data_IF_063293022592
#
_entry.id   IF_063293022592
#
_cell.length_a   1.000
_cell.length_b   1.000
_cell.length_c   1.000
_cell.angle_alpha   90.00
_cell.angle_beta   90.00
_cell.angle_gamma   90.00
#
_symmetry.space_group_name_H-M   'P 1'
#
loop_
_entity.id
_entity.type
_entity.pdbx_description
1 polymer ?
#
# COMPACT_ATOMS: atom_id res chain seq x y z
N UNK A 1 -2.33 2.68 25.03
CA UNK A 1 -2.20 4.02 25.29
C UNK A 1 -3.77 4.18 25.11
N UNK A 2 -4.84 5.13 25.47
CA UNK A 2 -6.12 5.56 24.93
C UNK A 2 -5.79 6.39 23.39
N UNK A 3 -6.96 6.20 22.72
CA UNK A 3 -6.54 6.72 21.23
C UNK A 3 -6.87 8.26 21.19
N UNK A 4 -6.40 9.09 20.68
CA UNK A 4 -5.99 10.12 20.54
C UNK A 4 -7.05 11.03 19.82
N UNK A 5 -7.22 10.72 18.61
CA UNK A 5 -8.39 10.77 17.35
C UNK A 5 -9.58 10.62 18.03
N UNK A 6 -10.24 11.81 18.41
CA UNK A 6 -12.18 11.76 18.77
C UNK A 6 -12.72 10.95 17.30
N UNK A 7 -12.70 11.83 15.96
CA UNK A 7 -13.26 11.39 14.45
C UNK A 7 -12.78 10.25 13.86
N UNK A 8 -11.19 9.32 14.38
CA UNK A 8 -10.57 8.41 14.46
C UNK A 8 -9.55 8.98 13.20
N UNK A 9 -8.90 8.20 12.57
CA UNK A 9 -7.42 8.52 11.78
C UNK A 9 -7.95 8.50 10.07
N UNK A 10 -9.12 8.20 9.64
CA UNK A 10 -9.04 8.58 8.46
C UNK A 10 -9.45 10.14 8.04
N UNK A 11 -10.43 10.49 8.82
CA UNK A 11 -11.05 11.74 8.88
C UNK A 11 -9.94 12.87 8.92
N UNK A 12 -8.85 12.12 10.10
CA UNK A 12 -7.72 12.98 10.30
C UNK A 12 -6.74 13.38 9.79
N UNK A 13 -6.42 12.21 8.31
CA UNK A 13 -5.83 12.45 7.48
C UNK A 13 -6.87 13.12 6.10
N UNK A 14 -7.44 13.06 5.93
CA UNK A 14 -8.09 14.36 5.35
C UNK A 14 -7.82 15.12 5.49
N UNK A 15 -8.67 15.77 6.79
CA UNK A 15 -8.25 17.31 7.15
C UNK A 15 -6.76 17.60 7.43
N UNK A 16 -5.90 16.67 7.76
CA UNK A 16 -4.08 16.85 7.62
C UNK A 16 -3.77 17.26 6.12
N UNK A 17 -4.50 16.70 4.88
CA UNK A 17 -4.32 17.37 3.77
C UNK A 17 -5.27 18.40 3.08
N UNK A 18 -6.09 18.82 3.62
CA UNK A 18 -6.54 20.01 3.42
C UNK A 18 -6.15 21.43 3.76
N UNK A 19 -4.88 21.64 3.66
CA UNK A 19 -3.87 22.63 3.54
C UNK A 19 -3.15 22.15 2.32
N UNK A 20 -3.66 21.50 1.23
CA UNK A 20 -2.80 20.94 0.09
C UNK A 20 -3.77 21.02 -0.69
N UNK A 21 -2.72 20.83 -2.24
CA UNK A 21 -3.40 20.65 -3.33
C UNK A 21 -3.88 19.30 -3.57
N UNK A 22 -3.80 18.62 -2.49
CA UNK A 22 -4.40 17.04 -2.92
C UNK A 22 -5.82 16.95 -2.90
N UNK A 23 -6.30 16.13 -3.90
CA UNK A 23 -7.73 15.70 -4.16
C UNK A 23 -8.41 14.88 -2.91
N UNK A 24 -9.51 15.39 -2.67
CA UNK A 24 -10.33 14.18 -1.57
C UNK A 24 -10.38 13.33 -1.79
N UNK A 25 -10.59 12.60 -2.95
CA UNK A 25 -10.41 10.90 -3.02
C UNK A 25 -9.00 10.76 -2.66
N UNK A 26 -7.77 11.32 -3.30
CA UNK A 26 -6.89 10.44 -3.13
C UNK A 26 -6.36 10.90 -1.57
N UNK A 27 -6.54 11.98 -0.80
CA UNK A 27 -6.50 11.70 0.40
C UNK A 27 -7.45 10.43 1.03
N UNK A 28 -8.15 10.46 0.68
CA UNK A 28 -9.20 9.25 1.24
C UNK A 28 -8.82 7.83 1.41
N UNK A 29 -8.25 7.63 0.36
CA UNK A 29 -7.87 6.30 -0.26
C UNK A 29 -6.37 5.96 0.16
N UNK A 30 -5.36 7.11 0.33
CA UNK A 30 -4.12 7.32 1.04
C UNK A 30 -4.04 6.93 2.55
N UNK A 31 -5.12 7.34 3.31
CA UNK A 31 -5.95 7.24 4.58
C UNK A 31 -6.05 6.17 4.73
N UNK A 32 -6.62 5.16 3.65
CA UNK A 32 -7.28 3.64 3.70
C UNK A 32 -6.30 2.86 4.13
N UNK A 33 -5.16 2.93 3.03
CA UNK A 33 -4.06 2.32 2.92
C UNK A 33 -2.94 2.33 4.16
N UNK A 34 -3.38 3.57 4.70
CA UNK A 34 -2.34 3.61 5.82
C UNK A 34 -2.82 2.79 6.90
N UNK A 35 -4.16 2.89 7.33
CA UNK A 35 -5.18 2.02 8.02
C UNK A 35 -4.33 0.15 8.05
N UNK A 36 -4.87 -0.07 7.00
CA UNK A 36 -4.61 -1.35 6.47
C UNK A 36 -3.21 -2.02 6.58
N UNK A 37 -2.36 -1.27 6.02
CA UNK A 37 -1.10 -0.98 6.49
C UNK A 37 -0.83 -1.01 8.29
N UNK A 38 -1.35 -0.91 8.95
CA UNK A 38 -1.17 -0.87 9.95
C UNK A 38 -1.96 -2.09 10.96
N UNK A 39 -3.09 -2.21 10.41
CA UNK A 39 -3.90 -3.84 10.80
C UNK A 39 -3.71 -4.98 10.17
N UNK A 40 -2.57 -5.02 9.13
CA UNK A 40 -2.32 -6.22 8.74
C UNK A 40 -3.06 -7.37 8.62
N UNK A 41 -2.96 -8.61 9.47
CA UNK A 41 -3.65 -9.84 9.81
C UNK A 41 -4.46 -9.59 10.89
N UNK A 42 -4.54 -8.52 11.67
CA UNK A 42 -4.73 -8.60 12.87
C UNK A 42 -6.39 -8.23 12.79
N UNK A 43 -7.11 -8.04 11.97
CA UNK A 43 -8.46 -7.36 11.96
C UNK A 43 -8.89 -8.16 10.57
N UNK A 44 -9.92 -8.90 10.38
CA UNK A 44 -10.76 -9.71 9.30
C UNK A 44 -12.23 -9.72 9.47
N UNK A 45 -12.71 -9.76 8.31
CA UNK A 45 -14.24 -9.97 8.20
C UNK A 45 -14.33 -11.34 7.84
N UNK A 46 -15.34 -11.99 9.01
CA UNK A 46 -15.69 -13.19 8.47
C UNK A 46 -17.19 -13.96 8.12
N UNK A 47 -17.17 -13.62 6.15
CA UNK A 47 -18.23 -13.92 5.69
C UNK A 47 -18.87 -15.65 5.72
N UNK A 48 -17.96 -16.03 6.46
CA UNK A 48 -18.12 -18.25 6.75
C UNK A 48 -17.57 -18.87 6.39
N UNK A 49 -17.83 -18.39 5.07
CA UNK A 49 -17.19 -19.23 3.52
C UNK A 49 -15.95 -18.89 3.24
N UNK A 50 -15.81 -18.10 3.53
CA UNK A 50 -13.89 -17.06 3.42
C UNK A 50 -13.93 -16.04 3.97
N UNK A 51 -12.54 -15.45 4.35
CA UNK A 51 -12.08 -14.42 5.80
C UNK A 51 -11.79 -13.12 4.39
N UNK A 52 -12.19 -12.11 4.87
CA UNK A 52 -11.71 -10.94 4.31
C UNK A 52 -10.75 -10.00 4.91
N UNK A 53 -9.49 -10.10 4.95
CA UNK A 53 -8.41 -8.97 5.61
C UNK A 53 -8.61 -7.92 4.96
N UNK A 54 -8.01 -6.70 5.12
CA UNK A 54 -7.87 -5.40 4.96
C UNK A 54 -6.99 -4.96 3.97
N UNK A 55 -6.13 -5.76 3.06
CA UNK A 55 -4.95 -5.97 2.10
C UNK A 55 -5.87 -5.28 1.03
N UNK A 56 -5.20 -4.82 0.44
CA UNK A 56 -5.99 -3.17 -0.63
C UNK A 56 -5.04 -2.78 -1.59
N UNK A 57 -5.32 -3.59 -3.11
CA UNK A 57 -4.45 -2.67 -4.11
C UNK A 57 -5.07 -1.38 -4.52
N UNK A 58 -4.26 -0.43 -4.62
CA UNK A 58 -4.60 1.43 -4.82
C UNK A 58 -4.14 1.53 -6.09
N UNK A 59 -4.72 2.36 -6.91
CA UNK A 59 -4.12 3.35 -8.06
C UNK A 59 -4.74 4.66 -8.00
N UNK A 60 -3.67 5.58 -8.02
CA UNK A 60 -4.46 6.63 -8.20
C UNK A 60 -3.92 7.06 -9.67
N UNK A 61 -5.09 7.89 -10.53
CA UNK A 61 -4.75 7.99 -11.79
C UNK A 61 -5.21 10.31 -11.55
N UNK A 62 -4.27 10.24 -12.50
CA UNK A 62 -4.33 11.73 -12.65
C UNK A 62 -3.00 12.56 -13.28
N UNK A 63 -3.57 13.42 -14.47
CA UNK A 63 -2.70 14.16 -15.06
C UNK A 63 -1.20 14.28 -14.55
N UNK A 64 -0.26 14.24 -15.08
CA UNK A 64 1.00 14.48 -14.25
C UNK A 64 0.77 15.54 -13.89
N UNK A 65 2.24 16.26 -12.95
CA UNK A 65 2.07 17.71 -12.07
C UNK A 65 0.72 18.28 -11.62
N UNK A 66 -0.63 17.73 -11.88
CA UNK A 66 -2.04 18.98 -11.68
C UNK A 66 -2.66 18.07 -10.72
N UNK A 67 -3.03 16.63 -10.56
CA UNK A 67 -3.30 15.81 -10.00
C UNK A 67 -2.66 15.50 -8.03
N UNK A 68 -1.46 16.47 -8.15
CA UNK A 68 -0.53 16.02 -6.68
C UNK A 68 -0.58 14.29 -6.49
N UNK A 69 -0.85 13.30 -7.31
CA UNK A 69 -0.84 11.91 -6.73
C UNK A 69 0.40 11.54 -5.76
N UNK A 70 1.35 11.66 -6.48
CA UNK A 70 2.53 11.60 -5.20
C UNK A 70 2.99 11.88 -4.08
N UNK A 71 1.66 13.28 -3.95
CA UNK A 71 2.27 13.72 -2.46
C UNK A 71 1.09 13.09 -1.39
N UNK A 72 0.00 12.48 -1.37
CA UNK A 72 -0.77 11.74 -0.42
C UNK A 72 0.12 10.14 -0.23
N UNK A 73 0.18 9.45 -1.39
CA UNK A 73 1.65 8.18 -0.81
C UNK A 73 2.67 8.90 -0.39
N UNK A 74 3.51 9.92 -0.19
CA UNK A 74 4.38 10.54 0.39
C UNK A 74 3.83 10.46 1.66
N UNK A 75 3.02 11.06 1.87
CA UNK A 75 2.11 11.71 3.24
C UNK A 75 1.69 10.02 4.50
N UNK A 76 1.30 9.13 3.66
CA UNK A 76 0.94 7.83 4.03
C UNK A 76 2.62 6.83 4.36
N UNK A 77 3.14 7.08 3.37
CA UNK A 77 4.87 6.50 3.52
C UNK A 77 5.40 7.01 5.24
N UNK A 78 5.44 8.57 4.89
CA UNK A 78 5.81 8.92 5.98
C UNK A 78 5.04 8.47 7.38
N UNK A 79 3.80 8.40 7.36
CA UNK A 79 3.14 8.41 8.58
C UNK A 79 3.52 6.78 8.93
N UNK A 80 3.36 5.79 8.28
CA UNK A 80 3.24 4.35 7.86
C UNK A 80 5.42 4.24 8.72
N UNK A 81 6.17 4.96 8.25
CA UNK A 81 7.26 4.16 8.88
C UNK A 81 7.64 5.01 10.47
N UNK A 82 6.53 5.83 10.95
CA UNK A 82 6.67 5.84 12.53
C UNK A 82 5.52 5.16 12.95
N UNK A 83 5.18 4.15 12.71
CA UNK A 83 4.46 2.91 13.28
C UNK A 83 4.97 2.17 14.26
N UNK A 84 5.22 1.76 15.45
CA UNK A 84 5.57 0.88 16.28
C UNK A 84 3.96 0.24 16.35
N UNK A 85 4.34 -1.60 16.53
CA UNK A 85 5.62 -1.80 16.02
C UNK A 85 5.78 -1.27 14.31
N UNK A 86 6.99 -1.77 14.26
CA UNK A 86 7.32 -1.27 12.99
C UNK A 86 6.38 -2.09 11.79
N UNK A 87 6.04 -1.45 10.74
CA UNK A 87 5.27 -1.98 9.59
C UNK A 87 6.01 -2.40 8.21
N UNK A 88 6.03 -3.59 7.78
CA UNK A 88 7.29 -4.36 7.08
C UNK A 88 6.44 -3.23 5.80
N UNK A 89 7.79 -2.18 5.17
CA UNK A 89 7.37 -1.49 4.14
C UNK A 89 8.72 -1.90 3.39
N UNK A 90 8.55 -2.11 1.95
CA UNK A 90 8.40 -3.37 0.79
C UNK A 90 9.20 -2.26 -0.44
N UNK A 91 10.25 -2.74 -0.89
CA UNK A 91 10.98 -1.79 -1.93
C UNK A 91 9.94 -1.47 -3.26
N UNK A 92 10.69 -0.70 -3.75
CA UNK A 92 9.56 0.10 -4.94
C UNK A 92 9.66 -0.92 -6.12
N UNK A 93 10.91 -0.85 -6.51
CA UNK A 93 11.21 -2.07 -7.18
C UNK A 93 12.04 -3.18 -7.15
N UNK A 94 11.36 -4.37 -7.09
CA UNK A 94 11.65 -5.58 -6.93
C UNK A 94 11.17 -6.48 -8.34
N UNK A 95 11.87 -8.13 -7.98
CA UNK A 95 11.28 -9.45 -8.87
C UNK A 95 10.84 -9.84 -8.29
N UNK A 96 10.17 -10.58 -9.16
CA UNK A 96 9.12 -11.63 -7.94
C UNK A 96 9.79 -12.64 -6.90
N UNK A 97 10.93 -12.96 -7.52
CA UNK A 97 11.95 -13.84 -6.03
C UNK A 97 11.40 -12.94 -4.86
N UNK A 98 12.55 -11.77 -5.37
CA UNK A 98 13.05 -10.68 -4.38
C UNK A 98 11.61 -10.48 -3.50
N UNK A 99 10.10 -10.44 -3.70
CA UNK A 99 8.82 -9.79 -3.20
C UNK A 99 8.82 -11.26 -2.01
N UNK A 100 8.95 -12.46 -2.93
CA UNK A 100 8.27 -13.93 -2.26
C UNK A 100 9.67 -13.59 -0.76
N UNK A 101 11.07 -13.44 -1.49
CA UNK A 101 12.17 -13.73 -0.52
C UNK A 101 11.83 -12.59 1.15
N UNK A 102 11.65 -11.21 0.53
CA UNK A 102 11.17 -10.18 1.47
C UNK A 102 10.12 -9.86 2.53
N UNK A 103 9.24 -10.82 1.93
CA UNK A 103 7.38 -11.64 2.65
C UNK A 103 7.89 -12.69 3.58
N UNK A 104 8.45 -13.71 2.84
CA UNK A 104 8.88 -15.13 3.86
C UNK A 104 9.70 -14.65 5.00
N UNK A 105 10.74 -14.04 4.72
CA UNK A 105 11.69 -13.56 6.14
C UNK A 105 13.06 -14.27 5.63
N UNK A 106 13.53 -14.64 4.38
CA UNK A 106 14.39 -15.13 4.14
C UNK A 106 15.76 -14.09 4.01
N UNK A 107 15.00 -12.84 3.54
CA UNK A 107 16.56 -11.52 3.92
C UNK A 107 16.54 -11.04 5.05
N UNK A 108 16.06 -11.63 6.10
CA UNK A 108 16.40 -11.10 7.64
C UNK A 108 18.10 -11.79 7.09
N UNK A 109 18.82 -10.92 8.06
CA UNK A 109 20.45 -10.59 8.50
C UNK A 109 20.66 -12.02 9.35
N UNK A 110 21.49 -12.51 8.81
CA UNK A 110 22.11 -13.57 9.49
C UNK A 110 22.47 -13.04 10.97
N UNK A 111 21.70 -14.01 11.79
CA UNK A 111 21.75 -13.44 13.42
C UNK A 111 20.42 -13.45 14.24
N UNK A 112 19.40 -13.18 13.13
CA UNK A 112 18.11 -12.83 13.74
C UNK A 112 17.10 -14.51 13.34
N UNK A 113 16.50 -15.29 13.92
CA UNK A 113 16.01 -16.62 13.74
C UNK A 113 14.34 -16.10 13.79
N UNK A 114 14.44 -15.35 12.75
CA UNK A 114 12.83 -14.53 12.75
C UNK A 114 12.11 -15.58 11.44
N UNK A 115 11.60 -16.59 12.00
CA UNK A 115 10.15 -16.65 11.80
C UNK A 115 9.16 -15.87 11.70
N UNK A 116 9.20 -15.29 9.90
CA UNK A 116 8.22 -14.44 9.81
C UNK A 116 6.87 -15.15 9.92
N UNK A 117 5.74 -14.81 10.89
CA UNK A 117 4.81 -15.53 11.44
C UNK A 117 3.78 -15.13 10.67
N UNK A 118 3.90 -13.94 9.67
CA UNK A 118 2.87 -13.65 8.68
C UNK A 118 3.37 -12.93 7.50
N UNK A 119 3.45 -12.79 6.14
CA UNK A 119 3.75 -11.87 5.19
C UNK A 119 3.09 -11.09 5.14
N UNK A 120 2.99 -10.12 5.98
CA UNK A 120 2.46 -8.70 6.06
C UNK A 120 3.08 -7.67 5.44
N UNK A 121 3.01 -6.91 4.36
CA UNK A 121 3.48 -6.13 3.90
C UNK A 121 2.67 -4.91 3.76
N UNK A 122 3.65 -3.90 3.35
CA UNK A 122 3.30 -2.67 2.35
C UNK A 122 3.70 -2.08 1.16
N UNK A 123 3.49 -1.49 0.05
CA UNK A 123 3.87 -1.32 -1.32
C UNK A 123 3.87 0.03 -1.29
N UNK A 124 4.27 1.04 -1.12
CA UNK A 124 3.77 2.66 -1.59
C UNK A 124 4.84 3.29 -3.22
N UNK A 125 4.23 3.27 -4.10
CA UNK A 125 5.26 3.54 -5.30
C UNK A 125 4.28 4.79 -5.96
N UNK A 126 5.22 5.91 -5.81
CA UNK A 126 4.53 7.12 -6.29
C UNK A 126 4.38 7.20 -8.23
N UNK A 127 4.76 5.78 -8.61
CA UNK A 127 4.57 5.54 -10.36
C UNK A 127 4.35 4.16 -10.17
N UNK A 128 3.50 3.36 -10.49
CA UNK A 128 2.84 2.26 -10.36
C UNK A 128 4.33 1.23 -11.80
N UNK A 129 4.59 1.99 -12.35
CA UNK A 129 5.53 1.49 -13.63
C UNK A 129 6.79 0.81 -13.06
N UNK A 130 6.97 1.47 -11.72
CA UNK A 130 8.29 0.44 -10.80
C UNK A 130 7.93 -0.68 -10.51
N UNK A 131 6.78 -0.72 -10.00
CA UNK A 131 6.66 -2.34 -9.98
C UNK A 131 6.19 -2.89 -10.81
N UNK A 132 5.51 -2.85 -11.41
CA UNK A 132 4.30 -3.37 -12.83
C UNK A 132 4.46 -2.92 -13.94
N UNK A 133 5.66 -3.11 -14.58
CA UNK A 133 5.82 -3.09 -16.35
C UNK A 133 5.30 -4.36 -17.22
N UNK A 134 5.57 -3.69 -18.57
CA UNK A 134 5.47 -4.99 -19.53
C UNK A 134 6.51 -6.30 -19.15
N UNK A 135 7.59 -6.03 -18.59
CA UNK A 135 8.35 -6.67 -18.21
C UNK A 135 7.87 -7.84 -17.38
N UNK A 136 6.35 -7.28 -16.22
CA UNK A 136 6.16 -7.86 -14.92
C UNK A 136 4.93 -8.82 -15.46
N UNK A 137 4.29 -8.81 -16.79
CA UNK A 137 3.83 -10.05 -17.19
C UNK A 137 5.00 -11.14 -17.75
N UNK A 138 6.20 -10.73 -18.38
CA UNK A 138 6.81 -11.83 -18.34
C UNK A 138 6.98 -13.00 -17.17
N UNK A 139 7.50 -11.58 -16.31
CA UNK A 139 8.22 -12.65 -15.32
C UNK A 139 7.49 -12.86 -14.10
N UNK A 140 6.15 -13.36 -14.11
CA UNK A 140 5.14 -13.58 -13.40
C UNK A 140 4.17 -12.96 -12.31
N UNK A 141 5.30 -11.71 -11.77
CA UNK A 141 4.95 -10.83 -10.89
C UNK A 141 3.52 -10.90 -10.92
N UNK A 142 2.66 -10.55 -11.79
CA UNK A 142 1.44 -9.90 -11.69
C UNK A 142 0.36 -11.14 -10.70
N UNK A 143 1.45 -12.54 -11.24
CA UNK A 143 0.11 -13.94 -10.83
C UNK A 143 0.58 -13.81 -9.28
N UNK A 144 1.79 -13.59 -9.23
CA UNK A 144 2.16 -13.86 -7.32
C UNK A 144 1.52 -12.15 -6.79
N UNK A 145 1.39 -11.12 -7.54
CA UNK A 145 0.50 -10.34 -6.64
C UNK A 145 -1.05 -10.71 -6.60
N UNK A 146 -1.40 -11.42 -8.15
CA UNK A 146 -3.08 -11.53 -7.40
C UNK A 146 -3.01 -13.28 -6.19
N UNK A 147 -2.27 -14.15 -6.35
CA UNK A 147 -2.24 -14.85 -5.19
C UNK A 147 -1.98 -14.24 -3.95
N UNK A 148 -1.37 -12.94 -3.90
CA UNK A 148 -0.91 -12.52 -2.47
C UNK A 148 -2.11 -11.64 -1.98
N UNK A 149 -2.86 -11.66 -3.03
CA UNK A 149 -4.16 -10.35 -2.94
C UNK A 149 -5.09 -11.66 -2.11
N UNK A 150 -5.34 -12.75 -2.06
CA UNK A 150 -6.56 -13.63 -2.40
C UNK A 150 -5.98 -13.82 -0.21
N UNK A 151 -4.84 -14.07 0.40
CA UNK A 151 -4.53 -14.47 1.67
C UNK A 151 -4.67 -15.57 1.76
N UNK A 152 -4.50 -16.54 0.97
CA UNK A 152 -3.94 -17.87 1.51
C UNK A 152 -2.51 -18.09 1.21
N UNK A 153 -2.17 -19.10 1.96
CA UNK A 153 -1.20 -19.80 2.09
C UNK A 153 -0.63 -20.41 0.44
N UNK A 154 0.76 -19.95 0.01
CA UNK A 154 1.13 -20.63 -1.14
C UNK A 154 2.75 -21.09 -0.83
N UNK A 155 2.91 -21.92 -1.85
CA UNK A 155 4.51 -22.31 -1.90
C UNK A 155 4.64 -21.72 -3.68
N UNK A 156 6.04 -21.17 -3.25
CA UNK A 156 6.52 -20.45 -4.53
C UNK A 156 8.12 -20.98 -4.35
N UNK A 157 8.18 -21.71 -6.02
CA UNK A 157 9.09 -22.82 -6.40
C UNK A 157 9.66 -22.39 -7.20
N UNK A 158 10.94 -21.93 -7.35
CA UNK A 158 12.48 -21.00 -7.90
C UNK A 158 13.26 -22.15 -8.51
N UNK A 159 13.62 -22.25 -9.32
CA UNK A 159 14.68 -23.20 -10.30
C UNK A 159 16.27 -23.44 -9.06
N UNK A 160 16.40 -21.78 -8.40
CA UNK A 160 17.89 -21.80 -8.11
C UNK A 160 17.66 -21.86 -6.50
N UNK A 161 17.22 -21.36 -5.32
CA UNK A 161 16.30 -21.45 -4.30
C UNK A 161 15.58 -22.58 -3.70
N UNK A 162 15.06 -23.39 -4.25
CA UNK A 162 14.04 -23.91 -4.04
C UNK A 162 12.55 -23.92 -4.03
N UNK A 163 11.66 -24.61 -2.61
CA UNK A 163 10.65 -24.11 -2.00
C UNK A 163 10.65 -22.92 -1.05
N UNK A 164 10.06 -21.80 -1.44
CA UNK A 164 9.89 -20.68 -0.71
C UNK A 164 8.20 -20.62 -0.16
N UNK A 165 7.83 -20.97 1.62
CA UNK A 165 6.42 -20.73 1.72
C UNK A 165 6.08 -18.98 2.00
N UNK A 166 4.90 -18.94 1.38
CA UNK A 166 4.55 -17.50 1.74
C UNK A 166 3.16 -18.19 2.63
N UNK A 167 3.12 -17.40 4.41
CA UNK A 167 2.54 -17.75 5.16
C UNK A 167 1.83 -16.67 5.45
N UNK A 168 0.46 -16.79 5.88
CA UNK A 168 -0.46 -15.76 6.21
C UNK A 168 -0.35 -14.69 5.29
N UNK A 169 -0.19 -14.29 3.63
CA UNK A 169 0.17 -12.79 2.85
C UNK A 169 -1.22 -11.78 3.24
N UNK A 170 -0.68 -11.05 3.81
CA UNK A 170 -1.36 -9.79 4.12
C UNK A 170 -0.57 -8.24 2.82
N UNK A 171 -0.59 -8.03 1.85
CA UNK A 171 -0.12 -7.55 0.76
C UNK A 171 -1.08 -5.95 0.45
N UNK A 172 -0.46 -5.10 0.88
CA UNK A 172 -1.24 -3.45 0.36
C UNK A 172 -0.20 -2.68 -0.26
N UNK A 173 -0.78 -1.96 -1.46
CA UNK A 173 0.15 -1.39 -2.51
C UNK A 173 -1.23 -0.16 -2.64
N UNK A 174 -0.21 1.05 -3.14
CA UNK A 174 -0.83 1.89 -3.31
C UNK A 174 0.14 2.56 -4.33
N UNK A 175 -0.17 2.76 -5.65
CA UNK A 175 0.37 3.41 -6.73
C UNK A 175 -0.40 4.75 -7.24
N UNK A 176 0.78 5.54 -7.58
CA UNK A 176 0.30 6.42 -8.78
C UNK A 176 0.10 6.15 -10.11
N UNK A 177 -0.56 6.62 -11.09
CA UNK A 177 -0.17 6.12 -12.52
C UNK A 177 -0.65 7.53 -13.58
N UNK A 178 -0.98 8.14 -14.33
CA UNK A 178 -1.06 8.64 -15.46
C UNK A 178 -2.06 8.17 -16.18
N UNK A 179 -3.09 8.51 -16.99
CA UNK A 179 -3.78 7.83 -17.78
C UNK A 179 -3.35 7.25 -18.68
N UNK A 180 -2.52 7.43 -19.10
CA UNK A 180 -1.39 6.57 -20.11
C UNK A 180 -0.70 5.95 -19.44
N UNK A 181 0.35 5.88 -18.51
CA UNK A 181 1.67 4.96 -17.83
C UNK A 181 0.03 3.85 -17.42
N UNK A 182 -1.11 4.02 -17.46
CA UNK A 182 -1.60 2.37 -16.98
C UNK A 182 -1.39 1.93 -18.35
N UNK A 183 -1.75 2.27 -19.40
CA UNK A 183 -1.60 1.47 -20.71
C UNK A 183 -0.32 0.91 -20.42
N UNK A 184 0.64 1.64 -20.57
CA UNK A 184 2.37 1.16 -20.34
C UNK A 184 2.02 -0.11 -19.17
N UNK A 185 1.45 -0.14 -17.81
CA UNK A 185 2.17 -1.30 -16.96
C UNK A 185 0.94 -2.01 -17.41
N UNK A 186 -0.25 -1.68 -17.57
CA UNK A 186 -1.78 -3.34 -17.91
C UNK A 186 -1.99 -3.24 -19.45
N UNK A 187 -1.22 -4.42 -19.54
CA UNK A 187 -1.44 -4.75 -21.24
C UNK A 187 -3.15 -4.81 -21.63
N UNK A 188 -3.58 -4.14 -22.54
CA UNK A 188 -5.32 -4.29 -23.00
C UNK A 188 -5.90 -5.92 -22.93
N UNK A 189 -5.09 -6.57 -23.03
CA UNK A 189 -5.30 -8.20 -22.83
C UNK A 189 -5.56 -8.58 -21.69
N UNK A 190 -5.56 -8.06 -20.78
CA UNK A 190 -5.88 -8.33 -19.35
C UNK A 190 -6.27 -7.46 -18.36
N UNK A 191 -6.59 -6.32 -19.52
CA UNK A 191 -8.07 -5.88 -18.54
C UNK A 191 -9.14 -6.62 -18.41
N UNK A 192 -9.59 -6.97 -17.44
CA UNK A 192 -10.53 -7.64 -16.87
C UNK A 192 -10.24 -9.38 -16.77
N UNK A 193 -8.53 -9.44 -16.48
CA UNK A 193 -7.54 -10.23 -15.79
C UNK A 193 -8.17 -9.94 -14.48
N UNK A 194 -7.71 -11.38 -13.92
CA UNK A 194 -7.74 -11.64 -12.15
C UNK A 194 -7.23 -10.52 -11.46
N UNK A 195 -5.87 -9.85 -11.89
CA UNK A 195 -5.18 -9.01 -11.18
C UNK A 195 -5.92 -7.62 -11.03
N UNK A 196 -6.33 -6.78 -12.23
CA UNK A 196 -7.32 -6.45 -12.05
C UNK A 196 -8.62 -5.64 -11.85
N UNK A 197 -9.19 -6.52 -11.20
CA UNK A 197 -9.92 -6.65 -10.61
C UNK A 197 -10.18 -6.72 -8.86
N UNK A 198 -8.97 -6.81 -8.61
CA UNK A 198 -8.78 -6.87 -7.57
C UNK A 198 -8.17 -4.95 -7.40
N UNK A 199 -7.96 -4.42 -8.00
CA UNK A 199 -7.44 -2.97 -8.09
C UNK A 199 -8.56 -1.74 -7.81
N UNK A 200 -8.18 -1.05 -6.44
CA UNK A 200 -9.14 0.13 -6.65
C UNK A 200 -8.57 1.44 -7.77
N UNK A 201 -9.17 1.63 -8.79
CA UNK A 201 -8.66 2.76 -9.48
C UNK A 201 -9.50 4.10 -9.33
N UNK A 202 -8.82 5.12 -8.73
CA UNK A 202 -9.19 6.22 -8.13
C UNK A 202 -8.16 7.68 -9.23
N UNK A 203 -9.69 8.09 -10.03
CA UNK A 203 -9.28 8.99 -11.06
C UNK A 203 -9.70 10.34 -10.20
N UNK A 204 -8.64 11.29 -10.65
CA UNK A 204 -8.99 12.89 -10.72
C UNK A 204 -8.52 13.55 -12.10
N UNK A 205 -8.98 14.49 -12.28
CA UNK A 205 -8.39 15.32 -13.23
C UNK A 205 -7.30 16.53 -12.71
N UNK A 206 -7.35 16.86 -11.52
CA UNK A 206 -6.79 18.06 -10.60
C UNK A 206 -6.78 18.26 -9.03
N UNK A 207 -6.28 18.84 -8.85
CA UNK A 207 -6.56 19.38 -7.53
C UNK A 207 -7.84 20.01 -7.84
N UNK A 208 -9.17 19.83 -6.62
CA UNK A 208 -10.26 20.83 -6.39
C UNK A 208 -9.80 22.10 -5.91
N UNK A 209 -8.65 22.86 -5.26
CA UNK A 209 -8.20 24.06 -4.60
C UNK A 209 -6.79 24.26 -5.29
N UNK A 210 -6.54 25.12 -5.20
CA UNK A 210 -5.32 25.99 -5.54
C UNK A 210 -4.48 26.59 -4.13
N UNK A 211 -3.44 26.49 -3.87
CA UNK A 211 -2.70 25.91 -2.43
C UNK A 211 -1.05 26.67 -3.15
N UNK A 212 -1.18 27.86 -3.32
CA UNK A 212 0.65 27.91 -4.31
C UNK A 212 1.69 27.88 -3.15
N UNK A 213 1.44 27.74 -1.74
CA UNK A 213 2.41 27.56 -0.83
C UNK A 213 2.05 27.38 0.19
N UNK A 214 1.74 25.54 0.36
CA UNK A 214 1.62 24.97 1.79
C UNK A 214 2.23 24.94 2.95
N UNK A 215 1.71 25.44 3.65
CA UNK A 215 1.66 26.32 5.60
C UNK A 215 1.25 25.12 6.15
N UNK A 216 2.47 24.24 6.42
CA UNK A 216 2.52 23.60 8.07
C UNK A 216 2.08 23.95 8.98
N UNK A 217 0.48 24.17 9.54
CA UNK A 217 0.70 24.73 10.78
C UNK A 217 0.98 23.86 12.25
N UNK A 218 0.76 24.90 12.94
CA UNK A 218 1.11 23.59 14.51
C UNK A 218 0.08 22.88 14.67
N UNK A 219 -1.33 23.08 14.05
CA UNK A 219 -2.27 21.80 14.48
C UNK A 219 -2.15 20.74 13.52
N UNK A 220 -1.47 21.20 12.22
CA UNK A 220 -1.24 19.66 11.19
C UNK A 220 0.15 19.23 11.40
N UNK A 221 1.05 19.92 12.19
CA UNK A 221 2.05 18.92 13.06
C UNK A 221 1.44 17.94 14.23
N UNK A 222 0.79 18.52 14.93
CA UNK A 222 0.07 17.59 16.35
C UNK A 222 -0.16 16.43 15.79
N UNK A 223 -1.65 17.04 14.97
CA UNK A 223 -2.53 16.06 14.10
C UNK A 223 -1.72 14.82 13.46
N UNK A 224 -0.79 15.30 12.72
CA UNK A 224 0.25 13.84 12.19
C UNK A 224 0.87 13.24 13.42
N UNK A 225 1.12 13.77 14.75
CA UNK A 225 1.79 12.87 15.66
C UNK A 225 0.65 12.17 16.37
N UNK A 226 -0.69 12.60 16.43
CA UNK A 226 -1.47 11.81 16.87
C UNK A 226 -1.95 10.21 15.77
N UNK A 227 -2.09 11.15 14.60
CA UNK A 227 -2.41 10.02 13.82
C UNK A 227 -1.23 8.80 13.67
N UNK A 228 -0.23 8.88 13.76
CA UNK A 228 1.29 8.05 14.45
C UNK A 228 0.88 7.30 15.32
N UNK A 229 0.37 7.87 16.57
CA UNK A 229 0.01 7.81 17.96
C UNK A 229 -0.88 6.41 17.86
N UNK A 230 -2.22 6.98 17.27
CA UNK A 230 -3.15 6.19 16.91
C UNK A 230 -3.06 4.50 16.17
N UNK A 231 -2.46 5.20 15.08
CA UNK A 231 -1.66 4.16 14.06
C UNK A 231 -0.94 2.85 14.96
N UNK A 232 -0.20 3.46 15.97
CA UNK A 232 0.69 2.35 16.40
C UNK A 232 -0.31 1.94 17.90
N UNK A 233 -1.16 2.19 17.99
CA UNK A 233 -1.56 1.98 19.22
C UNK A 233 -3.43 0.65 18.01
N UNK A 234 -3.16 0.82 16.51
CA UNK A 234 -4.08 -0.25 16.09
C UNK A 234 -3.01 -1.22 15.69
N UNK A 235 -1.77 -1.17 15.39
CA UNK A 235 -0.48 -2.44 15.24
C UNK A 235 -0.17 -2.98 16.30
N UNK A 236 -0.58 -2.78 17.35
CA UNK A 236 0.05 -3.52 18.63
C UNK A 236 -1.20 -4.86 18.53
#
# INVERSE_FOLDING_TARGET
MPRRLKSGVLEAFCKFTEGTEVPAAFAVWSGMITIAAALGRDCFVDYGYYTLYPNMYIVLIGPSAVAKKSTPIKFAMRMIKQIKPTVNVLSQKMTPEALISALSGLDAKEGDTMIVPSAVGVVLVSELATLVNKGSFKSGMIDVLTDLYDAEDFEYRTKIRGIEYVRNPCLSIIGGATPIGIKECIPFVSIGGGFTSRIVFVFSKGSGRLVPRPVRSLENKKRMDDICHDLSEVSK
#
